data_IF_268811031761
#
_entry.id   IF_268811031761
#
_cell.length_a   1.000
_cell.length_b   1.000
_cell.length_c   1.000
_cell.angle_alpha   90.00
_cell.angle_beta   90.00
_cell.angle_gamma   90.00
#
_symmetry.space_group_name_H-M   'P 1'
#
loop_
_entity.id
_entity.type
_entity.pdbx_description
1 polymer ?
#
# COMPACT_ATOMS: atom_id res chain seq x y z
N UNK A 1 -0.52 15.70 14.90
CA UNK A 1 -1.98 15.43 14.83
C UNK A 1 -2.26 14.05 14.03
N UNK A 2 -3.07 12.63 14.53
CA UNK A 2 -2.92 12.13 13.39
C UNK A 2 -4.44 12.14 12.40
N UNK A 3 -4.47 11.71 11.45
CA UNK A 3 -5.25 11.44 10.57
C UNK A 3 -6.66 11.28 11.68
N UNK A 4 -7.90 11.96 10.63
CA UNK A 4 -9.35 11.82 11.33
C UNK A 4 -10.21 11.84 9.72
N UNK A 5 -9.41 11.36 8.72
CA UNK A 5 -10.81 11.00 7.57
C UNK A 5 -10.80 9.39 8.10
N UNK A 6 -11.67 8.97 7.48
CA UNK A 6 -12.13 7.48 6.87
C UNK A 6 -11.13 7.06 5.63
N UNK A 7 -10.78 5.79 5.96
CA UNK A 7 -9.37 5.24 5.33
C UNK A 7 -9.74 3.88 4.89
N UNK A 8 -9.96 3.48 3.59
CA UNK A 8 -10.17 2.60 2.46
C UNK A 8 -9.29 1.83 2.19
N UNK A 9 -9.01 0.47 3.04
CA UNK A 9 -8.22 -0.48 2.73
C UNK A 9 -9.05 -1.42 1.93
N UNK A 10 -8.30 -1.51 0.40
CA UNK A 10 -8.15 -2.32 -0.66
C UNK A 10 -7.17 -3.77 -0.67
N UNK A 11 -7.16 -4.90 -0.88
CA UNK A 11 -6.53 -6.08 -0.61
C UNK A 11 -6.86 -6.45 1.32
N UNK A 12 -7.89 -5.83 2.13
CA UNK A 12 -7.58 -5.72 3.47
C UNK A 12 -7.90 -7.60 4.29
N UNK A 13 -8.02 -8.27 3.36
CA UNK A 13 -7.63 -10.10 3.98
C UNK A 13 -6.08 -10.09 3.35
N UNK A 14 -5.31 -9.88 2.57
CA UNK A 14 -4.21 -10.02 2.40
C UNK A 14 -3.07 -10.21 3.75
N UNK A 15 -1.95 -11.05 3.36
CA UNK A 15 -1.54 -10.80 4.54
C UNK A 15 -0.71 -9.51 5.06
N UNK A 16 -0.48 -8.27 4.25
CA UNK A 16 -0.12 -7.26 4.64
C UNK A 16 -1.03 -6.23 4.96
N UNK A 17 -2.71 -6.01 3.84
CA UNK A 17 -3.73 -5.70 4.19
C UNK A 17 -4.28 -5.51 5.80
N UNK A 18 -3.77 -7.55 5.94
CA UNK A 18 -4.23 -7.29 8.24
C UNK A 18 -3.59 -6.41 8.66
N UNK A 19 -2.08 -5.91 8.74
CA UNK A 19 -1.25 -5.57 9.45
C UNK A 19 -2.27 -4.22 9.42
N UNK A 20 -2.37 -3.55 7.91
CA UNK A 20 -2.76 -2.26 7.79
C UNK A 20 -4.55 -1.76 8.64
N UNK A 21 -5.02 -2.92 8.74
CA UNK A 21 -6.47 -2.81 9.44
C UNK A 21 -5.94 -2.59 11.02
N UNK A 22 -5.35 -4.26 11.16
CA UNK A 22 -4.92 -3.47 12.69
C UNK A 22 -4.25 -2.33 13.13
N UNK A 23 -2.99 -1.76 12.69
CA UNK A 23 -2.53 -0.36 12.88
C UNK A 23 -4.18 0.80 12.79
N UNK A 24 -4.88 0.89 11.88
CA UNK A 24 -5.96 2.06 11.80
C UNK A 24 -6.70 1.72 12.86
N UNK A 25 -6.84 0.29 13.46
CA UNK A 25 -7.65 -0.07 14.86
C UNK A 25 -6.86 0.69 15.85
N UNK A 26 -5.21 0.20 16.05
CA UNK A 26 -4.54 0.73 17.46
C UNK A 26 -4.87 2.48 17.10
N UNK A 27 -4.75 3.01 16.29
CA UNK A 27 -3.99 4.36 15.95
C UNK A 27 -5.74 4.69 16.42
N UNK A 28 -6.95 4.19 16.55
CA UNK A 28 -8.52 4.77 16.85
C UNK A 28 -8.96 5.62 15.04
N UNK A 29 -8.11 5.18 14.04
CA UNK A 29 -8.37 5.71 13.03
C UNK A 29 -9.69 5.19 11.62
N UNK A 30 -10.65 5.79 11.67
CA UNK A 30 -12.06 5.28 11.17
C UNK A 30 -11.35 4.36 9.77
N UNK A 31 -11.80 3.72 9.64
CA UNK A 31 -12.06 2.59 8.42
C UNK A 31 -12.90 1.93 7.52
N UNK A 32 -13.03 1.58 6.36
CA UNK A 32 -13.68 0.51 5.63
C UNK A 32 -12.75 -0.57 4.82
N UNK A 33 -13.42 -1.79 4.84
CA UNK A 33 -12.59 -2.72 3.91
C UNK A 33 -13.51 -2.80 2.54
N UNK A 34 -12.55 -3.14 1.46
CA UNK A 34 -12.70 -3.59 -0.13
C UNK A 34 -12.00 -4.96 0.04
N UNK A 35 -12.81 -5.89 -0.16
CA UNK A 35 -12.53 -7.00 0.13
C UNK A 35 -13.71 -8.16 -0.86
N UNK A 36 -12.51 -8.93 -1.68
CA UNK A 36 -13.72 -10.28 -2.43
C UNK A 36 -14.14 -10.89 -1.46
N UNK A 37 -14.06 -11.59 -0.47
CA UNK A 37 -14.70 -12.33 0.20
C UNK A 37 -14.82 -11.99 1.69
N UNK A 38 -16.19 -11.70 2.11
CA UNK A 38 -17.03 -11.37 2.89
C UNK A 38 -16.77 -11.88 4.24
N UNK A 39 -16.55 -13.26 3.99
CA UNK A 39 -16.90 -14.51 5.00
C UNK A 39 -15.38 -14.62 5.30
N UNK A 40 -14.06 -14.57 4.27
CA UNK A 40 -12.94 -14.89 4.76
C UNK A 40 -12.42 -13.17 5.47
N UNK A 41 -13.46 -12.00 5.41
CA UNK A 41 -13.00 -10.91 6.08
C UNK A 41 -13.49 -11.12 7.93
N UNK A 42 -14.68 -11.49 7.87
CA UNK A 42 -15.55 -11.76 8.99
C UNK A 42 -14.86 -13.32 10.06
N UNK A 43 -14.08 -13.92 9.44
CA UNK A 43 -13.02 -14.98 9.82
C UNK A 43 -12.14 -14.50 10.24
N UNK A 44 -10.89 -13.25 9.89
CA UNK A 44 -9.88 -12.42 9.89
C UNK A 44 -9.61 -11.33 11.15
N UNK A 45 -11.00 -10.60 11.14
CA UNK A 45 -11.15 -9.60 11.95
C UNK A 45 -12.52 -9.46 12.99
N UNK A 46 -13.33 -10.59 12.64
CA UNK A 46 -14.70 -10.90 13.52
C UNK A 46 -15.80 -10.42 13.39
N UNK A 47 -16.62 -10.55 14.28
CA UNK A 47 -18.13 -9.64 13.15
C UNK A 47 -18.63 -8.06 13.54
N UNK A 48 -17.64 -7.81 14.22
CA UNK A 48 -17.61 -6.34 14.41
C UNK A 48 -17.02 -5.70 13.17
N UNK A 49 -16.74 -6.04 12.43
CA UNK A 49 -16.62 -5.64 10.36
C UNK A 49 -17.71 -5.48 9.43
N UNK A 50 -18.29 -6.03 9.92
CA UNK A 50 -19.55 -6.00 8.99
C UNK A 50 -19.86 -4.97 8.57
N UNK A 51 -20.37 -3.88 9.18
CA UNK A 51 -20.91 -2.41 8.85
C UNK A 51 -19.95 -1.78 7.88
N UNK A 52 -18.71 -2.20 8.04
CA UNK A 52 -17.00 -1.58 7.23
C UNK A 52 -16.83 -2.53 6.14
N UNK A 53 -17.71 -3.27 5.51
CA UNK A 53 -17.29 -3.96 4.54
C UNK A 53 -17.70 -4.12 3.28
N UNK A 54 -17.24 -3.65 2.03
CA UNK A 54 -17.66 -3.58 1.04
C UNK A 54 -17.30 -4.67 0.15
N UNK A 55 -17.83 -5.52 -0.48
CA UNK A 55 -17.66 -6.96 -0.90
C UNK A 55 -17.42 -6.77 -2.68
N UNK A 56 -16.86 -6.74 -3.19
CA UNK A 56 -16.45 -6.56 -4.84
C UNK A 56 -14.80 -6.65 -4.90
N UNK A 57 -15.10 -6.41 -6.59
CA UNK A 57 -13.51 -6.67 -7.45
C UNK A 57 -12.76 -5.48 -7.62
N UNK A 58 -11.47 -5.69 -7.80
CA UNK A 58 -10.84 -3.64 -8.57
C UNK A 58 -10.79 -4.22 -9.89
N UNK A 59 -11.02 -5.17 -10.17
CA UNK A 59 -11.68 -5.44 -11.84
C UNK A 59 -12.85 -4.51 -12.12
N UNK A 60 -13.64 -4.21 -11.41
CA UNK A 60 -14.94 -3.65 -11.57
C UNK A 60 -15.16 -2.08 -11.34
N UNK A 61 -15.70 -1.48 -11.73
CA UNK A 61 -15.57 0.14 -11.16
C UNK A 61 -17.06 -0.06 -10.52
N UNK A 62 -17.92 -0.39 -10.91
CA UNK A 62 -18.99 -0.04 -9.91
C UNK A 62 -18.76 -0.81 -8.27
N UNK A 63 -18.38 -1.92 -8.32
CA UNK A 63 -17.45 -2.10 -7.02
C UNK A 63 -17.04 -1.25 -6.25
N UNK A 64 -15.61 -0.43 -6.84
CA UNK A 64 -14.89 0.55 -6.48
C UNK A 64 -15.74 1.62 -6.15
N UNK A 65 -16.56 2.15 -6.73
CA UNK A 65 -17.29 3.39 -6.79
C UNK A 65 -18.00 2.41 -5.18
N UNK A 66 -18.71 1.56 -5.04
CA UNK A 66 -19.42 1.69 -3.83
C UNK A 66 -18.76 1.82 -2.62
N UNK A 67 -17.01 1.14 -3.03
CA UNK A 67 -16.01 0.55 -1.96
C UNK A 67 -15.55 2.25 -1.25
N UNK A 68 -15.44 3.40 -2.65
CA UNK A 68 -14.59 4.47 -1.98
C UNK A 68 -15.72 5.50 -2.16
N UNK A 69 -16.66 5.45 -1.95
CA UNK A 69 -17.68 6.15 -1.41
C UNK A 69 -17.79 6.84 0.15
N UNK A 70 -17.29 7.81 0.48
CA UNK A 70 -17.32 8.43 1.66
C UNK A 70 -15.72 8.05 2.42
N UNK A 71 -14.77 7.91 1.62
CA UNK A 71 -13.50 7.58 1.60
C UNK A 71 -12.84 9.20 1.62
N UNK A 72 -12.21 8.84 2.51
CA UNK A 72 -10.97 10.43 2.43
C UNK A 72 -9.27 9.85 1.98
N UNK A 73 -9.42 8.66 2.26
CA UNK A 73 -8.09 8.26 1.55
C UNK A 73 -7.75 6.51 1.28
N UNK A 74 -7.07 6.18 0.64
CA UNK A 74 -7.33 5.32 0.22
C UNK A 74 -5.90 4.34 0.31
N UNK A 75 -5.79 3.17 1.01
CA UNK A 75 -4.65 2.07 1.60
C UNK A 75 -4.57 1.29 0.18
N UNK A 76 -4.33 1.05 -1.06
CA UNK A 76 -4.13 0.02 -1.41
C UNK A 76 -2.79 -1.18 -1.70
N UNK A 77 -3.19 -2.27 -0.60
CA UNK A 77 -2.25 -3.12 -0.17
C UNK A 77 -2.84 -4.61 -1.39
N UNK A 78 -3.40 -4.24 -2.39
CA UNK A 78 -3.50 -5.36 -3.69
C UNK A 78 -2.49 -6.00 -4.38
N UNK A 79 -2.75 -7.21 -4.71
CA UNK A 79 -1.40 -7.81 -5.16
C UNK A 79 -1.83 -9.23 -6.13
N UNK A 80 -1.47 -9.70 -6.59
CA UNK A 80 -1.83 -10.89 -7.76
C UNK A 80 -0.91 -12.06 -6.63
N UNK A 81 -1.69 -13.21 -6.75
CA UNK A 81 -0.82 -14.10 -6.06
C UNK A 81 -0.37 -15.24 -7.31
N UNK A 82 1.44 -14.37 -7.97
CA UNK A 82 1.57 -15.21 -9.03
C UNK A 82 2.44 -16.28 -8.56
N UNK A 83 2.08 -16.94 -7.49
CA UNK A 83 2.60 -18.82 -7.70
C UNK A 83 1.44 -19.40 -7.62
N UNK A 84 0.29 -18.87 -7.68
CA UNK A 84 -1.08 -19.63 -8.26
C UNK A 84 -2.02 -18.86 -9.00
N UNK A 85 -1.60 -20.74 -9.98
CA UNK A 85 -1.89 -20.42 -11.81
C UNK A 85 -3.83 -20.07 -11.91
N UNK A 86 -4.67 -20.46 -10.59
CA UNK A 86 -6.14 -19.83 -10.81
C UNK A 86 -6.28 -18.32 -10.23
N UNK A 87 -5.48 -17.38 -9.71
CA UNK A 87 -4.87 -16.06 -10.02
C UNK A 87 -5.06 -15.60 -11.04
N UNK A 88 -5.78 -14.09 -10.87
CA UNK A 88 -5.79 -13.28 -12.27
C UNK A 88 -4.26 -12.72 -12.73
N UNK A 89 -3.99 -12.29 -13.79
CA UNK A 89 -2.69 -12.51 -14.04
C UNK A 89 -2.10 -10.88 -13.91
N UNK A 90 -0.64 -11.15 -13.20
CA UNK A 90 -0.31 -9.64 -12.72
C UNK A 90 -0.52 -8.11 -13.28
N UNK A 91 -1.23 -8.52 -14.96
CA UNK A 91 -1.74 -6.99 -15.90
C UNK A 91 -2.88 -6.50 -15.06
N UNK A 92 -3.50 -7.96 -14.71
CA UNK A 92 -5.56 -7.55 -14.37
C UNK A 92 -5.42 -6.99 -12.77
N UNK A 93 -4.61 -7.15 -11.74
CA UNK A 93 -4.49 -6.66 -10.52
C UNK A 93 -3.73 -5.33 -10.48
N UNK A 94 -2.71 -5.79 -11.22
CA UNK A 94 -0.95 -4.61 -10.70
C UNK A 94 -1.19 -3.79 -11.27
N UNK A 95 -1.55 -4.16 -12.54
CA UNK A 95 -1.52 -2.67 -13.49
C UNK A 95 -3.25 -2.25 -13.92
N UNK A 96 -3.76 -2.82 -14.18
CA UNK A 96 -5.23 -2.48 -14.91
C UNK A 96 -6.07 -2.16 -13.71
N UNK A 97 -5.84 -3.02 -12.34
CA UNK A 97 -7.07 -2.91 -11.28
C UNK A 97 -6.40 -1.82 -10.28
N UNK A 98 -5.31 -1.74 -10.37
CA UNK A 98 -4.66 -0.34 -9.51
C UNK A 98 -4.97 0.65 -10.50
N UNK A 99 -4.65 1.01 -11.72
CA UNK A 99 -4.63 2.14 -12.40
C UNK A 99 -6.67 2.34 -12.15
N UNK A 100 -8.12 1.45 -12.69
CA UNK A 100 -8.70 1.63 -12.56
C UNK A 100 -9.06 2.03 -11.26
N UNK A 101 -8.59 1.37 -10.06
CA UNK A 101 -8.56 2.02 -8.37
C UNK A 101 -8.09 3.26 -8.46
N UNK A 102 -7.40 3.76 -8.52
CA UNK A 102 -6.57 5.00 -9.01
C UNK A 102 -7.79 6.03 -9.23
N UNK A 103 -8.16 5.48 -10.45
CA UNK A 103 -8.51 6.87 -11.38
C UNK A 103 -10.36 7.30 -10.77
N UNK A 104 -10.71 5.91 -10.11
CA UNK A 104 -12.13 6.19 -9.91
C UNK A 104 -12.44 6.64 -8.36
N UNK A 105 -10.81 6.62 -7.47
CA UNK A 105 -10.89 6.73 -6.03
C UNK A 105 -10.58 8.34 -6.22
N UNK A 106 -9.40 9.11 -7.54
CA UNK A 106 -9.81 10.36 -7.90
C UNK A 106 -10.99 11.14 -8.16
N UNK A 107 -11.68 10.72 -9.12
CA UNK A 107 -12.98 10.84 -9.54
C UNK A 107 -13.86 11.06 -8.64
N UNK A 108 -13.89 10.59 -7.25
CA UNK A 108 -14.82 10.35 -6.09
C UNK A 108 -14.68 11.14 -5.62
N UNK A 109 -13.44 12.05 -5.36
CA UNK A 109 -12.86 12.82 -4.58
C UNK A 109 -12.13 12.44 -3.44
N UNK A 110 -11.20 11.01 -3.29
CA UNK A 110 -10.60 10.40 -2.73
C UNK A 110 -8.89 11.48 -3.02
N UNK A 111 -8.78 11.91 -1.73
CA UNK A 111 -7.69 12.99 -1.85
C UNK A 111 -6.36 12.97 -1.68
N UNK A 112 -6.22 11.22 -1.07
CA UNK A 112 -5.13 10.91 -0.43
C UNK A 112 -4.72 9.21 -0.94
N UNK A 113 -3.76 9.13 -1.78
CA UNK A 113 -3.50 7.67 -2.64
C UNK A 113 -2.33 6.92 -1.78
N UNK A 114 -2.65 5.84 -0.66
CA UNK A 114 -1.20 4.80 -0.55
C UNK A 114 -1.39 3.71 -0.85
N UNK A 115 0.15 3.36 -2.06
CA UNK A 115 0.49 2.69 -2.87
C UNK A 115 1.34 1.50 -1.90
N UNK A 116 0.65 0.60 -1.14
CA UNK A 116 2.41 -0.91 -1.26
C UNK A 116 2.40 -1.70 -3.00
N UNK A 117 3.51 -0.94 -3.29
CA UNK A 117 3.93 -1.49 -4.59
C UNK A 117 5.58 -2.95 -4.15
N UNK A 118 6.58 -2.60 -4.69
CA UNK A 118 7.54 -3.98 -4.56
C UNK A 118 8.90 -3.12 -5.10
N UNK A 119 10.14 -3.31 -4.13
CA UNK A 119 11.53 -3.06 -4.41
C UNK A 119 11.63 -3.71 -6.04
N UNK A 120 12.56 -3.21 -6.76
CA UNK A 120 12.97 -3.78 -8.03
C UNK A 120 11.79 -3.55 -9.61
N UNK A 121 10.88 -2.75 -9.33
CA UNK A 121 9.85 -2.36 -9.86
C UNK A 121 10.63 -1.94 -11.33
N UNK A 122 11.88 -1.52 -11.20
CA UNK A 122 12.49 -0.78 -12.27
C UNK A 122 13.53 -1.52 -13.20
N UNK A 123 13.68 -2.83 -12.33
CA UNK A 123 14.34 -3.83 -13.09
C UNK A 123 13.95 -4.73 -13.83
N UNK A 124 13.39 -4.46 -15.40
CA UNK A 124 13.68 -5.46 -16.36
C UNK A 124 13.71 -6.77 -16.02
N UNK A 125 15.00 -7.08 -15.94
CA UNK A 125 15.29 -8.21 -16.15
C UNK A 125 15.46 -9.02 -14.81
N UNK A 126 14.80 -8.43 -13.75
CA UNK A 126 14.72 -8.90 -12.49
C UNK A 126 14.00 -10.48 -12.45
N UNK A 127 14.53 -11.32 -12.18
CA UNK A 127 14.19 -12.52 -12.04
C UNK A 127 12.29 -13.13 -11.68
N UNK A 128 11.86 -12.04 -10.87
CA UNK A 128 10.13 -11.94 -10.64
C UNK A 128 9.69 -12.09 -11.79
N UNK A 129 9.87 -11.28 -12.77
CA UNK A 129 8.97 -10.95 -14.06
C UNK A 129 8.78 -12.01 -15.05
N UNK A 130 9.83 -13.28 -14.56
CA UNK A 130 9.32 -14.50 -15.03
C UNK A 130 7.43 -14.74 -14.88
N UNK A 131 7.29 -13.97 -13.72
CA UNK A 131 5.76 -14.53 -13.35
C UNK A 131 4.63 -13.41 -13.94
N UNK A 132 4.72 -13.06 -15.28
CA UNK A 132 3.36 -12.61 -15.91
C UNK A 132 4.03 -10.79 -15.95
N UNK A 133 5.21 -10.81 -16.08
CA UNK A 133 6.33 -9.09 -15.96
C UNK A 133 5.91 -8.26 -14.36
N UNK A 134 5.51 -9.25 -13.48
CA UNK A 134 4.89 -8.54 -11.82
C UNK A 134 5.65 -7.26 -11.93
N UNK A 135 6.48 -7.10 -11.65
CA UNK A 135 7.06 -5.95 -11.30
C UNK A 135 7.44 -4.70 -12.71
N UNK A 136 6.87 -5.02 -13.68
CA UNK A 136 6.90 -3.93 -14.65
C UNK A 136 5.53 -3.60 -14.98
N UNK A 137 3.99 -4.84 -14.47
CA UNK A 137 2.92 -4.12 -14.28
C UNK A 137 2.49 -3.17 -13.35
N UNK A 138 3.30 -3.66 -11.88
CA UNK A 138 3.06 -2.66 -10.68
C UNK A 138 3.67 -1.41 -11.18
N UNK A 139 4.95 -1.30 -11.89
CA UNK A 139 5.66 0.68 -11.98
C UNK A 139 4.87 0.66 -13.41
N UNK A 140 3.81 0.24 -13.87
CA UNK A 140 2.72 0.86 -14.48
C UNK A 140 1.83 1.40 -13.76
N UNK A 141 1.03 0.32 -12.82
CA UNK A 141 -0.10 0.98 -11.84
C UNK A 141 0.72 2.28 -11.00
N UNK A 142 2.14 2.09 -10.65
CA UNK A 142 2.45 3.50 -9.53
C UNK A 142 2.11 4.40 -10.30
N UNK A 143 2.80 4.65 -12.21
CA UNK A 143 2.83 5.49 -13.14
C UNK A 143 1.88 6.53 -13.10
N UNK A 144 0.85 5.43 -13.15
CA UNK A 144 -0.62 6.22 -13.61
C UNK A 144 -1.35 6.77 -11.90
N UNK A 145 -0.72 6.46 -10.90
CA UNK A 145 -1.31 6.84 -9.43
C UNK A 145 -0.36 7.92 -9.51
N UNK A 146 1.34 8.30 -9.67
CA UNK A 146 1.56 9.74 -9.57
C UNK A 146 0.85 10.55 -10.70
N UNK A 147 0.76 9.91 -11.50
CA UNK A 147 0.03 10.87 -13.02
C UNK A 147 -1.12 11.75 -12.03
N UNK A 148 -2.16 10.78 -11.90
CA UNK A 148 -3.58 11.15 -11.40
C UNK A 148 -3.31 12.22 -9.69
N UNK A 149 -2.49 11.69 -8.95
CA UNK A 149 -2.54 12.39 -7.69
C UNK A 149 -0.86 13.12 -7.09
N UNK A 150 -0.85 13.30 -8.05
CA UNK A 150 0.30 14.90 -8.58
C UNK A 150 -0.37 16.23 -8.45
N UNK A 151 -1.79 16.49 -8.51
CA UNK A 151 -2.34 17.52 -9.14
C UNK A 151 -2.59 17.77 -7.55
N UNK A 152 -2.70 19.65 -7.25
CA UNK A 152 -3.75 20.31 -6.52
C UNK A 152 -4.15 19.61 -5.94
N UNK A 153 -4.49 19.43 -4.27
CA UNK A 153 -5.44 19.05 -3.34
C UNK A 153 -5.45 17.87 -3.62
N UNK A 154 -4.54 16.95 -3.93
CA UNK A 154 -3.99 15.54 -3.89
C UNK A 154 -2.70 15.23 -3.67
N UNK A 155 -2.52 13.71 -2.97
CA UNK A 155 -1.37 13.29 -3.14
C UNK A 155 -1.34 11.86 -2.53
N UNK A 156 -0.10 11.46 -3.31
CA UNK A 156 0.52 9.97 -3.36
C UNK A 156 1.92 9.60 -1.88
N UNK A 157 1.16 8.29 -2.00
CA UNK A 157 2.94 7.67 -1.03
C UNK A 157 2.91 6.59 -2.08
N UNK A 158 4.07 6.35 -2.38
CA UNK A 158 3.94 4.70 -3.07
C UNK A 158 5.40 4.01 -2.08
N UNK A 159 4.76 2.84 -2.14
CA UNK A 159 6.25 1.90 -0.61
C UNK A 159 6.20 0.71 -1.42
N UNK A 160 7.56 0.86 -1.53
CA UNK A 160 8.30 -0.25 -2.36
C UNK A 160 9.12 -1.08 -1.31
N UNK A 161 8.92 -2.05 -0.70
CA UNK A 161 9.27 -2.97 0.29
C UNK A 161 10.35 -3.87 -0.55
N UNK A 162 11.15 -4.06 0.04
CA UNK A 162 12.02 -5.55 -0.28
C UNK A 162 11.23 -6.94 0.16
N UNK A 163 11.80 -8.23 0.30
CA UNK A 163 10.92 -9.13 0.15
C UNK A 163 10.43 -9.30 1.66
N UNK A 164 9.15 -9.30 1.42
CA UNK A 164 8.39 -9.61 2.14
C UNK A 164 8.03 -10.29 3.45
N UNK A 165 8.50 -10.47 4.86
CA UNK A 165 8.66 -11.65 6.04
C UNK A 165 7.44 -11.78 7.09
N UNK A 166 6.85 -12.42 7.77
CA UNK A 166 6.23 -12.02 8.72
C UNK A 166 7.01 -12.19 10.40
N UNK A 167 7.70 -11.16 10.53
CA UNK A 167 8.41 -10.99 11.95
C UNK A 167 7.69 -10.48 13.29
N UNK A 168 6.28 -10.68 13.53
CA UNK A 168 5.71 -10.02 14.14
C UNK A 168 5.17 -8.63 14.70
N UNK A 169 5.26 -7.70 15.28
CA UNK A 169 5.24 -5.90 15.93
C UNK A 169 6.08 -5.86 14.68
N UNK A 170 5.53 -4.23 14.34
CA UNK A 170 6.54 -3.30 13.63
C UNK A 170 7.42 -2.77 15.01
N UNK A 171 8.10 -2.10 14.20
CA UNK A 171 9.83 -1.68 15.17
C UNK A 171 10.39 -2.64 15.67
N UNK A 172 10.31 -3.79 15.31
CA UNK A 172 11.21 -4.57 16.13
C UNK A 172 13.21 -4.52 15.55
N UNK A 173 12.75 -4.04 14.74
CA UNK A 173 14.31 -3.63 13.20
C UNK A 173 14.93 -2.24 13.08
N UNK A 174 15.95 -1.87 13.00
CA UNK A 174 16.33 -0.04 12.41
C UNK A 174 15.70 -0.51 10.67
N UNK A 175 14.68 0.42 10.27
CA UNK A 175 14.59 0.66 8.60
C UNK A 175 15.40 2.14 8.10
N UNK A 176 15.42 1.03 6.91
CA UNK A 176 16.24 1.73 5.79
C UNK A 176 14.96 2.40 4.95
N UNK A 177 15.07 3.66 4.64
CA UNK A 177 14.37 4.39 3.85
C UNK A 177 15.23 5.10 2.76
N UNK A 178 14.60 4.99 1.24
CA UNK A 178 14.99 5.34 0.35
C UNK A 178 13.90 6.22 -0.92
N UNK A 179 14.94 7.20 -1.87
CA UNK A 179 13.83 7.65 -2.58
C UNK A 179 14.17 7.91 -3.95
N UNK A 180 15.66 7.10 -4.47
CA UNK A 180 16.40 7.02 -5.26
C UNK A 180 16.42 5.49 -6.09
N UNK A 181 16.07 4.56 -5.51
CA UNK A 181 16.10 3.71 -6.52
C UNK A 181 16.92 3.03 -6.25
N UNK A 182 18.02 2.86 -5.41
CA UNK A 182 19.41 2.89 -5.04
C UNK A 182 19.58 1.43 -3.86
N UNK A 183 18.05 0.86 -3.47
CA UNK A 183 18.19 -0.17 -2.92
C UNK A 183 17.97 -1.60 -3.98
N UNK A 184 18.89 -2.68 -3.64
CA UNK A 184 19.35 -3.50 -4.36
C UNK A 184 18.07 -4.68 -4.33
N UNK A 185 18.26 -4.74 -3.03
CA UNK A 185 18.02 -5.71 -2.28
C UNK A 185 17.81 -5.87 -0.56
N UNK A 186 16.74 -6.57 -0.21
CA UNK A 186 16.45 -6.71 1.26
C UNK A 186 15.25 -7.11 1.88
N UNK A 187 15.06 -7.16 2.75
CA UNK A 187 13.69 -7.68 3.57
C UNK A 187 12.81 -6.52 4.55
N UNK A 188 11.66 -7.07 4.31
CA UNK A 188 10.89 -6.35 5.46
C UNK A 188 10.04 -6.91 5.93
N UNK A 189 9.27 -6.73 7.48
CA UNK A 189 8.21 -7.29 8.07
C UNK A 189 7.27 -6.59 7.11
N UNK A 190 6.11 -7.33 7.21
CA UNK A 190 4.68 -6.43 7.01
C UNK A 190 3.88 -5.86 7.96
N UNK A 191 4.54 -6.09 9.15
CA UNK A 191 3.80 -5.23 10.02
C UNK A 191 4.40 -3.67 10.06
N UNK A 192 5.53 -3.70 9.63
CA UNK A 192 6.63 -2.43 9.25
C UNK A 192 5.91 -2.30 8.02
N UNK A 193 5.93 -2.18 6.93
CA UNK A 193 5.59 -2.04 5.57
C UNK A 193 3.56 -1.18 5.92
N UNK A 194 3.03 -2.27 7.14
CA UNK A 194 1.39 -1.78 7.12
C UNK A 194 1.60 -0.57 8.19
N UNK A 195 2.73 -0.36 9.28
CA UNK A 195 3.09 0.59 9.43
C UNK A 195 3.23 1.76 9.18
N UNK A 196 4.33 1.92 8.25
CA UNK A 196 4.72 2.57 7.03
C UNK A 196 3.14 3.66 6.48
N UNK A 197 2.65 2.70 5.36
CA UNK A 197 1.37 2.70 4.90
C UNK A 197 0.69 3.68 5.91
N UNK A 198 0.00 3.56 7.22
CA UNK A 198 -0.75 4.46 7.59
C UNK A 198 -0.09 5.35 8.55
N UNK A 199 0.63 5.82 8.62
CA UNK A 199 2.09 6.61 9.48
C UNK A 199 1.63 7.33 8.35
N UNK A 200 1.98 7.04 6.66
CA UNK A 200 1.83 7.84 5.70
C UNK A 200 0.94 8.95 5.15
N UNK A 201 -0.35 8.78 5.87
CA UNK A 201 -1.20 9.79 6.19
C UNK A 201 -1.07 10.84 6.68
N UNK A 202 -0.61 11.40 7.75
CA UNK A 202 0.02 12.20 8.13
C UNK A 202 1.18 12.80 8.37
N UNK A 203 2.17 11.87 7.87
CA UNK A 203 3.59 12.42 7.99
C UNK A 203 4.04 13.62 6.81
N UNK A 204 3.80 14.83 6.46
CA UNK A 204 3.92 15.66 5.40
C UNK A 204 5.02 15.26 4.48
N UNK A 205 6.34 14.71 5.02
CA UNK A 205 7.21 14.17 4.14
C UNK A 205 6.89 12.88 3.69
N UNK A 206 5.94 12.03 3.91
CA UNK A 206 5.27 10.92 2.91
C UNK A 206 5.10 11.76 2.04
N UNK A 207 4.61 12.95 1.48
CA UNK A 207 3.61 12.86 0.34
C UNK A 207 3.91 12.78 -1.14
N UNK A 208 3.23 12.67 -2.09
CA UNK A 208 4.16 12.98 -3.91
C UNK A 208 5.74 12.74 -3.33
N UNK A 209 5.63 11.28 -2.73
CA UNK A 209 7.09 10.25 -3.20
C UNK A 209 6.93 8.79 -3.30
N UNK A 210 8.07 8.45 -3.49
CA UNK A 210 7.97 7.22 -3.80
C UNK A 210 9.15 6.42 -2.69
N UNK A 211 8.95 5.58 -1.82
CA UNK A 211 9.98 4.86 -1.14
C UNK A 211 10.09 3.52 -1.15
N UNK A 212 11.98 3.14 -1.29
CA UNK A 212 12.03 1.97 -1.39
C UNK A 212 12.19 1.81 0.61
N UNK A 213 11.40 0.61 0.88
CA UNK A 213 11.77 0.28 2.32
C UNK A 213 12.00 -1.02 2.46
N UNK A 214 13.26 -1.22 3.60
CA UNK A 214 13.91 -2.33 4.02
C UNK A 214 14.14 -2.68 5.10
N UNK A 215 14.70 -3.61 6.03
CA UNK A 215 15.02 -3.80 8.00
C UNK A 215 16.43 -4.01 7.56
N UNK A 216 17.04 -3.78 8.57
CA UNK A 216 18.32 -4.45 9.41
C UNK A 216 18.59 -4.72 10.28
N UNK A 217 18.89 -6.52 10.89
CA UNK A 217 19.24 -6.53 12.04
C UNK A 217 20.22 -5.85 13.18
N UNK A 218 19.53 -4.78 13.32
CA UNK A 218 19.85 -3.55 14.08
C UNK A 218 18.52 -3.06 14.97
N UNK A 219 18.97 -2.55 16.33
CA UNK A 219 17.47 -2.29 17.05
C UNK A 219 17.37 -0.89 16.16
N UNK A 220 15.71 -0.58 16.26
CA UNK A 220 15.28 0.64 15.72
C UNK A 220 15.84 1.98 16.40
N UNK A 221 16.41 3.16 15.72
CA UNK A 221 17.14 4.29 16.19
C UNK A 221 15.63 5.15 16.00
N UNK A 222 14.87 4.80 15.44
CA UNK A 222 14.29 6.39 15.22
C UNK A 222 12.63 6.15 15.11
N UNK A 223 11.20 6.87 14.71
CA UNK A 223 10.48 6.72 14.16
C UNK A 223 9.99 6.47 13.01
N UNK A 224 8.61 5.98 12.60
CA UNK A 224 8.43 6.81 11.10
C UNK A 224 8.74 7.42 10.42
N UNK A 225 8.56 8.66 11.54
CA UNK A 225 8.47 9.58 10.73
C UNK A 225 9.78 10.21 10.26
N UNK A 226 10.58 10.32 11.22
CA UNK A 226 12.38 10.48 11.00
C UNK A 226 12.62 9.76 9.93
N UNK A 227 12.48 8.58 9.40
CA UNK A 227 12.55 7.29 8.41
C UNK A 227 12.37 7.97 7.29
N UNK A 228 11.02 8.84 7.05
CA UNK A 228 10.57 9.20 5.87
C UNK A 228 10.68 10.77 6.09
N UNK A 229 11.49 11.82 6.87
CA UNK A 229 12.24 12.68 6.77
C UNK A 229 13.45 12.98 6.40
N UNK A 230 14.12 11.95 6.56
CA UNK A 230 15.65 11.66 6.29
C UNK A 230 15.59 11.15 4.55
N UNK A 231 14.97 10.15 4.32
CA UNK A 231 14.86 9.43 3.19
C UNK A 231 14.67 10.86 1.78
N UNK A 232 13.56 11.92 2.25
CA UNK A 232 12.89 13.11 1.54
C UNK A 232 13.58 13.66 1.27
N UNK A 233 14.84 14.25 2.48
CA UNK A 233 15.76 15.22 2.65
C UNK A 233 17.18 14.78 1.51
N UNK A 234 17.18 13.78 1.14
CA UNK A 234 18.00 12.86 0.00
C UNK A 234 17.98 13.49 -1.39
N UNK A 235 16.50 13.79 -1.44
CA UNK A 235 16.55 14.14 -2.81
C UNK A 235 17.14 15.52 -3.11
N UNK A 236 17.37 16.39 -2.22
CA UNK A 236 17.95 17.67 -2.34
C UNK A 236 19.11 18.18 -2.06
N UNK A 237 20.08 16.50 -2.72
CA UNK A 237 21.48 16.40 -2.35
C UNK A 237 22.11 16.00 -3.65
#
# INVERSE_FOLDING_TARGET
MRYSGTVLVAGATGRTGQWVVKRLMHYGIDYRLFVRSGEKALEIFGPEVVDRLTIGSIEREGDIDAAVKNADAVICAVGGNVTDPESPPPSAIDRDGVMRFASRSKELGVERFILVSSLAVTKPDHPLNKYGNVLMMKLEGENEVRRLYSEKGFSYTILRPGGLVDGGESLQHEMVFDTGDRIETGTINRSDVAEAAVEALWIPEAQNLTFELIQQDAAPQGSFERYFKQAASSLDT
#
